data_IF_901036211796
#
_entry.id   IF_901036211796
#
_cell.length_a   1.000
_cell.length_b   1.000
_cell.length_c   1.000
_cell.angle_alpha   90.00
_cell.angle_beta   90.00
_cell.angle_gamma   90.00
#
_symmetry.space_group_name_H-M   'P 1'
#
loop_
_entity.id
_entity.type
_entity.pdbx_description
1 polymer ?
#
# COMPACT_ATOMS: atom_id res chain seq x y z
N UNK A 1 8.92 5.46 -18.32
CA UNK A 1 8.93 4.41 -17.40
C UNK A 1 8.63 3.25 -17.87
N UNK A 2 10.08 2.14 -18.56
CA UNK A 2 10.30 1.28 -19.85
C UNK A 2 10.56 0.51 -18.63
N UNK A 3 10.84 0.45 -17.20
CA UNK A 3 11.21 -0.16 -16.18
C UNK A 3 10.05 -0.93 -15.18
N UNK A 4 8.71 -0.77 -15.33
CA UNK A 4 7.92 -0.71 -13.52
C UNK A 4 8.33 -0.62 -12.19
N UNK A 5 9.21 0.05 -11.95
CA UNK A 5 10.34 0.19 -10.93
C UNK A 5 10.05 1.72 -10.23
N UNK A 6 10.34 1.40 -8.97
CA UNK A 6 10.47 2.48 -8.13
C UNK A 6 11.72 3.05 -7.94
N UNK A 7 12.14 3.89 -8.73
CA UNK A 7 13.62 4.16 -8.45
C UNK A 7 13.77 4.95 -7.07
N UNK A 8 14.92 4.68 -6.41
CA UNK A 8 15.23 5.09 -5.34
C UNK A 8 16.82 5.41 -5.02
N UNK A 9 17.48 6.37 -4.68
CA UNK A 9 19.00 7.09 -4.23
C UNK A 9 18.95 6.11 -2.50
N UNK A 10 19.60 5.51 -2.77
CA UNK A 10 20.18 4.62 -1.66
C UNK A 10 21.30 5.40 -0.95
N UNK A 11 21.06 6.02 0.24
CA UNK A 11 22.62 6.40 0.78
C UNK A 11 23.00 5.67 2.30
N UNK A 12 24.51 5.43 2.69
CA UNK A 12 24.87 4.95 3.73
C UNK A 12 26.11 5.92 4.63
N UNK A 13 25.74 6.47 5.66
CA UNK A 13 27.21 7.02 5.86
C UNK A 13 27.73 6.75 7.40
N UNK A 14 28.56 5.95 7.23
CA UNK A 14 29.73 5.42 8.08
C UNK A 14 30.69 6.59 8.89
N UNK A 15 30.24 5.95 10.64
CA UNK A 15 30.90 6.88 11.11
C UNK A 15 32.32 6.51 11.16
N UNK A 16 32.83 5.34 10.67
CA UNK A 16 34.47 5.53 10.53
C UNK A 16 34.55 5.00 9.05
N UNK A 17 35.60 5.07 8.45
CA UNK A 17 36.22 4.92 7.01
C UNK A 17 37.85 4.69 6.82
N UNK A 18 38.13 4.38 6.40
CA UNK A 18 39.66 4.86 5.14
C UNK A 18 39.20 4.69 3.80
N UNK A 19 40.45 4.98 3.09
CA UNK A 19 40.38 5.71 1.81
C UNK A 19 40.18 4.17 1.10
N UNK A 20 40.17 3.05 1.22
CA UNK A 20 40.09 1.67 0.68
C UNK A 20 38.59 1.03 1.59
N UNK A 21 37.59 1.70 2.17
CA UNK A 21 36.34 1.05 2.46
C UNK A 21 35.86 0.95 0.75
N UNK A 22 34.85 -0.04 1.13
CA UNK A 22 34.10 -0.32 -0.06
C UNK A 22 32.78 -0.85 0.65
N UNK A 23 31.65 -0.51 0.40
CA UNK A 23 30.26 -0.55 0.59
C UNK A 23 29.69 -1.07 -0.93
N UNK A 24 28.55 -2.43 -0.38
CA UNK A 24 27.87 -2.98 -0.91
C UNK A 24 26.43 -2.98 -0.71
N UNK A 25 25.19 -2.71 -1.06
CA UNK A 25 24.16 -2.71 -0.63
C UNK A 25 23.37 -4.16 -0.75
N UNK A 26 23.04 -4.75 0.15
CA UNK A 26 22.19 -6.03 0.05
C UNK A 26 20.97 -5.44 0.09
N UNK A 27 20.04 -6.50 -1.25
CA UNK A 27 18.76 -6.11 -1.30
C UNK A 27 18.29 -7.32 -1.09
N UNK A 28 17.26 -8.21 -0.23
CA UNK A 28 16.66 -9.11 -0.14
C UNK A 28 15.59 -9.00 -0.01
N UNK A 29 14.60 -9.56 -0.87
CA UNK A 29 13.13 -9.38 -1.64
C UNK A 29 12.63 -11.32 -1.60
N UNK A 30 11.74 -11.91 -1.29
CA UNK A 30 11.31 -12.93 -1.67
C UNK A 30 12.58 -13.90 -1.91
N UNK A 31 12.88 -14.06 -0.94
CA UNK A 31 13.91 -14.70 -0.55
C UNK A 31 15.33 -14.90 -1.42
N UNK A 32 15.06 -13.99 -2.28
CA UNK A 32 16.30 -13.42 -3.30
C UNK A 32 16.93 -12.15 -2.55
N UNK A 33 18.36 -12.39 -2.89
CA UNK A 33 19.36 -11.64 -2.64
C UNK A 33 19.78 -10.71 -3.23
N UNK A 34 19.70 -9.59 -4.06
CA UNK A 34 20.80 -8.91 -5.03
C UNK A 34 21.83 -7.85 -3.93
N UNK A 35 23.01 -7.73 -4.48
CA UNK A 35 24.47 -6.89 -4.13
C UNK A 35 24.57 -6.20 -5.46
N UNK A 36 24.68 -4.36 -4.98
CA UNK A 36 24.76 -3.44 -5.89
C UNK A 36 26.21 -2.81 -5.07
N UNK A 37 26.97 -2.62 -5.96
CA UNK A 37 28.43 -1.76 -5.11
C UNK A 37 27.60 -0.06 -5.01
N UNK A 38 28.07 0.30 -4.03
CA UNK A 38 28.05 1.57 -3.55
C UNK A 38 29.37 2.48 -4.05
N UNK A 39 28.95 3.62 -4.69
CA UNK A 39 30.21 4.73 -4.64
C UNK A 39 30.17 6.06 -4.07
N UNK A 40 31.08 6.32 -3.17
CA UNK A 40 30.92 7.36 -2.40
C UNK A 40 32.45 7.66 -1.67
N UNK A 41 32.34 8.89 -1.67
CA UNK A 41 33.77 9.74 -0.62
C UNK A 41 33.24 9.77 0.76
N UNK A 42 34.51 9.97 1.76
CA UNK A 42 34.10 11.10 2.85
C UNK A 42 32.71 10.13 3.81
N UNK A 43 33.28 8.93 3.43
CA UNK A 43 31.98 7.99 4.61
C UNK A 43 30.54 8.04 4.11
N UNK A 44 30.04 8.81 2.33
CA UNK A 44 29.17 8.71 2.35
C UNK A 44 29.02 7.91 1.19
N UNK A 45 28.48 6.60 1.17
CA UNK A 45 28.20 5.96 0.06
C UNK A 45 26.97 6.02 -0.64
N UNK A 46 26.25 5.97 -1.75
CA UNK A 46 25.16 5.99 -2.53
C UNK A 46 25.34 5.43 -3.23
N UNK A 47 23.99 4.52 -4.00
CA UNK A 47 24.06 3.78 -5.42
C UNK A 47 22.00 3.87 -5.71
N UNK A 48 21.60 4.09 -7.17
CA UNK A 48 20.79 3.92 -7.36
C UNK A 48 19.77 2.65 -6.95
N UNK A 49 18.63 2.55 -6.39
CA UNK A 49 17.92 1.08 -6.57
C UNK A 49 16.47 1.12 -7.25
N UNK A 50 16.77 -0.16 -7.87
CA UNK A 50 15.09 -0.15 -8.73
C UNK A 50 14.45 -1.29 -7.99
N UNK A 51 12.94 -0.77 -7.33
CA UNK A 51 11.90 -2.12 -6.87
C UNK A 51 10.97 -1.83 -7.65
N UNK A 52 10.52 -3.27 -7.75
CA UNK A 52 9.66 -3.83 -8.61
C UNK A 52 8.17 -3.28 -7.88
N UNK A 53 7.43 -2.20 -8.95
CA UNK A 53 6.23 -1.57 -7.66
C UNK A 53 5.31 -3.01 -7.86
N UNK A 54 5.45 -3.88 -8.51
CA UNK A 54 3.77 -4.94 -8.71
C UNK A 54 3.93 -6.08 -7.69
N UNK A 55 5.54 -6.29 -7.00
CA UNK A 55 5.48 -6.74 -5.69
C UNK A 55 5.81 -5.73 -4.63
N UNK A 56 4.85 -5.84 -3.69
CA UNK A 56 4.77 -5.20 -2.62
C UNK A 56 5.24 -6.02 -1.28
N UNK A 57 5.72 -7.16 -1.68
CA UNK A 57 6.27 -7.75 -0.83
C UNK A 57 7.09 -7.36 0.53
N UNK A 58 7.75 -8.03 1.30
CA UNK A 58 9.12 -7.44 2.53
C UNK A 58 9.76 -7.53 1.81
N UNK A 59 10.65 -6.26 1.81
CA UNK A 59 12.08 -6.04 1.51
C UNK A 59 12.67 -5.60 2.94
N UNK A 60 14.15 -6.37 2.44
CA UNK A 60 14.86 -5.60 3.88
C UNK A 60 16.78 -5.20 2.91
N UNK A 61 17.04 -4.12 3.76
CA UNK A 61 18.06 -4.01 2.71
C UNK A 61 19.33 -4.29 3.92
N UNK A 62 20.33 -4.53 3.92
CA UNK A 62 21.87 -4.41 4.92
C UNK A 62 22.97 -4.19 3.64
N UNK A 63 23.50 -3.92 4.72
CA UNK A 63 25.24 -2.91 3.46
C UNK A 63 26.54 -4.29 4.05
N UNK A 64 27.54 -4.71 2.89
CA UNK A 64 28.63 -5.00 3.01
C UNK A 64 29.56 -4.35 3.32
N UNK A 65 30.31 -4.05 4.17
CA UNK A 65 31.37 -2.96 4.71
C UNK A 65 32.63 -3.85 4.40
N UNK A 66 33.27 -3.60 3.33
CA UNK A 66 34.95 -3.92 3.65
C UNK A 66 35.89 -2.69 3.81
N UNK A 67 37.11 -3.54 4.61
CA UNK A 67 37.79 -2.33 5.16
C UNK A 67 39.52 -2.72 5.22
N UNK A 68 40.39 -2.71 5.48
CA UNK A 68 41.80 -2.99 5.54
C UNK A 68 41.58 -4.59 5.38
N UNK A 69 40.89 -5.11 4.29
CA UNK A 69 40.69 -6.83 3.94
C UNK A 69 39.53 -7.38 5.09
N UNK A 70 38.85 -6.94 5.51
CA UNK A 70 37.75 -7.27 6.29
C UNK A 70 36.08 -7.02 6.25
N UNK A 71 35.46 -8.04 5.96
CA UNK A 71 33.86 -7.26 5.26
C UNK A 71 33.20 -7.70 6.18
N UNK A 72 32.39 -6.89 7.01
CA UNK A 72 31.10 -6.93 8.24
C UNK A 72 30.26 -6.55 7.22
N UNK A 73 28.63 -7.19 7.83
CA UNK A 73 27.63 -6.99 7.61
C UNK A 73 26.61 -6.40 8.55
N UNK A 74 26.19 -5.35 7.83
CA UNK A 74 25.22 -4.40 8.54
C UNK A 74 23.46 -4.37 7.89
N UNK A 75 22.64 -4.47 8.95
CA UNK A 75 21.37 -4.40 8.68
C UNK A 75 20.81 -2.93 8.79
N UNK A 76 20.28 -2.41 7.32
CA UNK A 76 20.20 -1.23 7.43
C UNK A 76 18.54 -0.38 7.52
N UNK A 77 17.86 -1.06 6.75
CA UNK A 77 16.65 -0.79 7.28
C UNK A 77 15.66 -2.49 6.44
N UNK A 78 14.52 -2.59 6.97
CA UNK A 78 13.36 -3.12 6.33
C UNK A 78 12.07 -2.37 5.95
N UNK A 79 11.08 -3.28 5.13
CA UNK A 79 9.65 -2.65 4.85
C UNK A 79 9.40 -3.73 5.23
N UNK A 80 8.44 -4.25 5.93
CA UNK A 80 7.34 -5.59 6.19
C UNK A 80 6.36 -5.56 4.61
N UNK A 81 6.12 -4.18 4.43
CA UNK A 81 5.18 -3.91 2.73
C UNK A 81 6.13 -2.70 2.07
N UNK A 82 6.27 -2.78 1.00
CA UNK A 82 6.42 -2.04 0.05
C UNK A 82 5.66 -1.09 -0.36
N UNK A 83 4.00 -1.26 -0.13
CA UNK A 83 3.16 -0.32 -0.68
C UNK A 83 2.91 0.87 0.28
N UNK A 84 3.73 1.09 1.21
CA UNK A 84 3.96 2.23 1.80
C UNK A 84 4.65 3.20 1.25
N UNK A 85 5.72 2.76 0.36
CA UNK A 85 6.58 3.34 -0.37
C UNK A 85 6.23 3.78 -1.78
N UNK A 86 5.22 3.83 -2.33
CA UNK A 86 4.22 3.98 -3.67
C UNK A 86 3.69 4.80 -3.84
N UNK A 87 3.50 5.95 -4.85
CA UNK A 87 3.03 6.83 -4.82
C UNK A 87 1.50 7.45 -4.45
N UNK A 88 0.83 6.37 -4.14
CA UNK A 88 -0.62 6.11 -3.69
C UNK A 88 -0.41 5.21 -2.23
N UNK A 89 -0.33 5.27 -1.06
CA UNK A 89 -0.75 4.52 -0.13
C UNK A 89 -2.27 4.45 0.83
N UNK A 90 -3.02 3.91 1.06
CA UNK A 90 -3.70 3.71 2.37
C UNK A 90 -3.21 4.55 3.53
N UNK A 91 -3.95 5.35 3.81
CA UNK A 91 -3.69 5.71 5.17
C UNK A 91 -5.11 4.99 6.22
N UNK A 92 -4.25 4.53 7.37
CA UNK A 92 -4.81 3.61 8.43
C UNK A 92 -6.00 4.49 9.33
N UNK A 93 -6.63 5.48 8.87
CA UNK A 93 -7.07 6.55 9.62
C UNK A 93 -8.69 6.25 8.39
N UNK A 94 -9.08 5.43 7.81
CA UNK A 94 -9.95 5.37 7.41
C UNK A 94 -10.86 5.00 8.20
N UNK A 95 -12.57 5.14 8.16
CA UNK A 95 -13.06 4.58 9.24
C UNK A 95 -14.87 4.22 8.62
N UNK A 96 -15.33 3.29 8.79
CA UNK A 96 -16.51 2.23 8.50
C UNK A 96 -17.97 2.15 9.48
N UNK A 97 -18.63 2.72 9.21
CA UNK A 97 -19.81 2.02 10.14
C UNK A 97 -20.68 1.09 9.41
N UNK A 98 -20.68 -0.56 10.32
CA UNK A 98 -21.30 -1.25 9.26
C UNK A 98 -22.63 -1.48 9.94
N UNK A 99 -23.87 -1.69 9.48
CA UNK A 99 -25.02 -2.10 10.06
C UNK A 99 -25.82 -3.58 9.00
N UNK A 100 -26.13 -4.41 9.68
CA UNK A 100 -27.02 -5.39 9.30
C UNK A 100 -28.15 -5.67 9.82
N UNK A 101 -29.29 -5.66 9.01
CA UNK A 101 -30.51 -5.72 9.51
C UNK A 101 -31.61 -6.16 8.41
N UNK A 102 -32.27 -7.51 8.50
CA UNK A 102 -33.02 -7.72 7.94
C UNK A 102 -33.01 -8.15 6.40
N UNK A 103 -31.97 -8.39 6.43
CA UNK A 103 -31.06 -9.14 4.70
C UNK A 103 -30.71 -7.94 3.91
N UNK A 104 -30.61 -6.81 5.19
CA UNK A 104 -29.77 -5.66 4.31
C UNK A 104 -28.39 -5.39 5.41
N UNK A 105 -27.19 -5.06 4.15
CA UNK A 105 -26.41 -4.93 4.41
C UNK A 105 -26.04 -3.10 4.07
N UNK A 106 -25.25 -2.21 5.41
CA UNK A 106 -25.16 -1.08 4.92
C UNK A 106 -24.08 -0.49 5.04
N UNK A 107 -23.61 0.18 4.83
CA UNK A 107 -22.15 0.76 4.90
C UNK A 107 -21.80 2.29 4.57
N UNK A 108 -21.35 2.78 5.64
CA UNK A 108 -20.80 4.38 5.71
C UNK A 108 -19.05 4.30 5.53
N UNK A 109 -18.53 4.57 4.55
CA UNK A 109 -17.10 4.50 4.77
C UNK A 109 -16.45 5.75 4.59
N UNK A 110 -15.70 6.27 5.03
CA UNK A 110 -14.51 7.39 4.43
C UNK A 110 -13.09 6.74 4.64
N UNK A 111 -12.40 6.53 3.18
CA UNK A 111 -11.16 5.75 3.28
C UNK A 111 -10.06 7.13 2.80
N UNK A 112 -9.06 7.45 3.96
CA UNK A 112 -7.83 7.97 3.83
C UNK A 112 -7.03 7.40 2.50
N UNK A 113 -6.31 8.48 1.36
CA UNK A 113 -5.76 7.65 0.57
C UNK A 113 -4.38 8.70 0.87
N UNK A 114 -3.20 8.65 1.39
CA UNK A 114 -2.04 9.06 1.18
C UNK A 114 -1.49 9.34 0.26
N UNK A 115 -0.79 10.90 -0.50
CA UNK A 115 -0.56 11.10 -1.50
C UNK A 115 1.21 11.25 -1.38
N UNK A 116 2.41 10.75 -2.31
CA UNK A 116 3.54 10.71 -2.32
C UNK A 116 3.92 11.68 -3.58
N UNK A 117 5.26 12.21 -3.47
CA UNK A 117 6.16 12.31 -4.70
C UNK A 117 5.09 13.23 -5.71
N UNK A 118 4.25 14.15 -5.13
CA UNK A 118 3.55 14.95 -5.87
C UNK A 118 2.22 14.29 -6.75
N UNK A 119 2.02 13.21 -6.06
CA UNK A 119 1.20 12.70 -7.09
C UNK A 119 -0.44 12.66 -7.01
N UNK A 120 -1.60 12.31 -7.88
CA UNK A 120 -2.63 13.05 -7.83
C UNK A 120 -3.62 11.49 -7.63
N UNK A 121 -4.69 11.20 -7.33
CA UNK A 121 -5.59 10.05 -7.03
C UNK A 121 -6.64 10.74 -8.53
N UNK A 122 -6.58 9.50 -9.48
CA UNK A 122 -7.33 9.95 -10.88
C UNK A 122 -8.48 8.89 -10.88
N UNK A 123 -9.49 9.52 -11.51
CA UNK A 123 -10.56 8.21 -11.29
C UNK A 123 -11.31 7.60 -10.14
N UNK A 124 -11.12 7.49 -8.60
CA UNK A 124 -11.19 6.91 -8.60
C UNK A 124 -12.64 6.76 -8.00
N UNK A 125 -13.15 5.56 -7.73
CA UNK A 125 -14.42 4.65 -7.95
C UNK A 125 -14.23 3.29 -7.01
N UNK A 126 -15.28 3.28 -5.95
CA UNK A 126 -15.47 2.22 -4.67
C UNK A 126 -16.51 0.75 -6.08
N UNK A 127 -15.72 -0.40 -6.02
CA UNK A 127 -16.13 -1.57 -6.23
C UNK A 127 -17.17 -2.40 -4.88
N UNK A 128 -18.05 -2.26 -4.64
CA UNK A 128 -18.51 -3.44 -3.70
C UNK A 128 -18.53 -5.16 -4.43
N UNK A 129 -18.64 -6.15 -4.21
CA UNK A 129 -18.49 -7.39 -4.14
C UNK A 129 -19.08 -7.81 -3.00
N UNK A 130 -20.09 -9.32 -3.56
CA UNK A 130 -20.39 -9.93 -3.02
C UNK A 130 -20.27 -11.02 -3.31
N UNK A 131 -19.48 -11.97 -1.97
CA UNK A 131 -18.75 -13.16 -2.54
C UNK A 131 -18.04 -13.48 -3.72
N UNK A 132 -17.13 -12.36 -3.39
CA UNK A 132 -16.11 -11.99 -4.70
C UNK A 132 -16.82 -12.21 -6.59
N UNK A 133 -17.93 -11.74 -5.92
CA UNK A 133 -18.88 -10.59 -7.59
C UNK A 133 -18.89 -9.73 -7.72
N UNK A 134 -18.74 -8.84 -8.34
CA UNK A 134 -19.24 -6.95 -8.08
C UNK A 134 -20.19 -6.70 -8.60
N UNK A 135 -21.03 -6.41 -7.37
CA UNK A 135 -22.51 -6.11 -6.83
C UNK A 135 -23.01 -4.12 -7.19
N UNK A 136 -22.03 -3.68 -6.83
CA UNK A 136 -22.09 -2.24 -7.28
C UNK A 136 -20.68 -1.72 -7.58
N UNK A 137 -20.79 -0.53 -8.64
CA UNK A 137 -19.72 0.20 -8.85
C UNK A 137 -20.42 2.08 -8.53
N UNK A 138 -19.67 2.45 -7.48
CA UNK A 138 -20.08 3.97 -6.91
C UNK A 138 -18.81 5.07 -7.40
N UNK A 139 -19.39 6.28 -8.16
CA UNK A 139 -18.14 7.11 -8.18
C UNK A 139 -17.70 7.35 -6.42
N UNK A 140 -16.43 7.54 -6.30
CA UNK A 140 -15.67 8.39 -5.16
C UNK A 140 -16.21 9.83 -5.32
N UNK A 141 -16.01 10.42 -4.17
CA UNK A 141 -16.17 11.87 -3.80
C UNK A 141 -15.25 12.25 -2.61
N UNK A 142 -14.70 13.27 -2.58
CA UNK A 142 -13.98 13.92 -1.78
C UNK A 142 -14.66 13.97 -0.07
N UNK A 143 -14.72 13.01 0.64
CA UNK A 143 -15.40 13.22 2.09
C UNK A 143 -14.43 15.27 2.70
N UNK A 144 -15.66 15.35 3.70
CA UNK A 144 -15.23 16.52 4.08
C UNK A 144 -14.53 16.08 5.58
N UNK A 145 -14.46 14.86 5.95
CA UNK A 145 -14.06 14.08 7.02
C UNK A 145 -12.21 14.68 6.79
N UNK A 146 -11.67 15.25 7.69
CA UNK A 146 -10.08 15.49 8.31
C UNK A 146 -9.56 14.54 9.64
N UNK A 147 -9.57 13.43 9.23
CA UNK A 147 -9.23 12.76 10.57
C UNK A 147 -7.84 12.58 10.84
N UNK A 148 -6.80 12.41 9.50
CA UNK A 148 -5.66 12.75 9.94
C UNK A 148 -5.17 14.13 10.43
N UNK A 149 -5.78 15.31 9.86
CA UNK A 149 -5.13 16.33 9.91
C UNK A 149 -3.85 16.77 8.78
N UNK A 150 -3.55 15.54 8.26
CA UNK A 150 -2.15 15.40 7.31
C UNK A 150 -2.63 15.87 6.10
N UNK A 151 -2.10 17.38 5.26
CA UNK A 151 -2.52 18.14 3.97
C UNK A 151 -2.13 16.55 2.95
N UNK A 152 -1.45 15.69 3.24
CA UNK A 152 -1.08 15.01 1.98
C UNK A 152 -2.44 13.52 1.93
N UNK A 153 -3.08 13.39 2.90
CA UNK A 153 -4.08 12.83 3.05
C UNK A 153 -5.21 13.26 2.81
N UNK A 154 -5.82 12.91 1.33
CA UNK A 154 -6.96 12.96 1.05
C UNK A 154 -8.41 11.43 1.37
N UNK A 155 -9.48 11.89 1.79
CA UNK A 155 -10.72 10.84 2.14
C UNK A 155 -11.44 10.94 0.95
N UNK A 156 -12.27 9.90 0.87
CA UNK A 156 -12.76 9.51 -0.37
C UNK A 156 -13.83 8.91 0.90
N UNK A 157 -15.03 8.92 -0.03
CA UNK A 157 -16.37 8.31 0.52
C UNK A 157 -16.97 7.84 -1.05
N UNK A 158 -17.98 6.70 -0.56
CA UNK A 158 -18.83 6.27 -2.07
C UNK A 158 -19.85 7.42 -2.26
N UNK A 159 -20.31 8.10 -3.41
CA UNK A 159 -21.16 8.73 -3.84
C UNK A 159 -22.46 7.77 -4.34
N UNK A 160 -22.94 7.65 -3.13
CA UNK A 160 -24.57 7.37 -3.11
C UNK A 160 -25.75 8.17 -2.84
N UNK A 161 -26.80 7.99 -3.25
CA UNK A 161 -28.23 8.56 -3.04
C UNK A 161 -28.27 9.07 -2.06
N UNK A 162 -28.42 7.24 -1.13
CA UNK A 162 -28.47 7.04 0.19
C UNK A 162 -27.54 7.17 1.46
N UNK A 163 -26.54 8.21 0.98
CA UNK A 163 -25.84 8.07 1.92
C UNK A 163 -24.52 7.32 2.07
N UNK A 164 -24.79 6.06 1.55
CA UNK A 164 -23.90 4.77 2.12
C UNK A 164 -23.91 3.63 1.34
N UNK A 165 -23.17 2.14 1.21
CA UNK A 165 -23.61 1.46 0.24
C UNK A 165 -24.10 0.22 1.20
N UNK A 166 -25.94 -0.04 0.16
CA UNK A 166 -26.45 -0.82 0.68
C UNK A 166 -26.24 -2.17 -0.18
N UNK A 167 -26.46 -3.46 0.18
CA UNK A 167 -26.07 -4.79 -0.52
C UNK A 167 -27.51 -5.69 0.26
N UNK A 168 -27.43 -6.06 -0.68
CA UNK A 168 -29.15 -7.28 0.09
C UNK A 168 -28.19 -8.86 0.49
N UNK A 169 -27.95 -9.10 1.29
CA UNK A 169 -27.46 -9.83 2.09
C UNK A 169 -27.84 -10.99 3.03
N UNK A 170 -27.18 -12.69 3.03
CA UNK A 170 -28.00 -13.64 3.18
C UNK A 170 -26.88 -14.28 4.70
N UNK A 171 -27.13 -14.72 5.74
CA UNK A 171 -26.06 -15.83 6.31
C UNK A 171 -24.77 -16.17 5.60
N UNK A 172 -23.72 -16.08 5.98
CA UNK A 172 -22.47 -16.54 5.76
C UNK A 172 -22.07 -15.96 4.17
N UNK A 173 -22.64 -14.43 3.61
CA UNK A 173 -22.46 -14.44 2.94
C UNK A 173 -21.56 -13.06 3.07
N UNK A 174 -20.36 -12.99 2.04
CA UNK A 174 -18.89 -11.87 2.32
C UNK A 174 -19.58 -10.71 1.37
N UNK A 175 -18.86 -9.07 1.88
CA UNK A 175 -19.00 -8.30 1.41
C UNK A 175 -17.56 -7.65 1.60
N UNK A 176 -17.30 -7.61 0.33
CA UNK A 176 -15.76 -6.17 0.08
C UNK A 176 -16.03 -5.18 -0.60
N UNK A 177 -15.16 -4.42 0.43
CA UNK A 177 -15.07 -3.09 -1.16
C UNK A 177 -13.96 -2.39 -0.94
N UNK A 178 -13.82 -1.81 -2.15
CA UNK A 178 -12.59 -2.24 -3.23
C UNK A 178 -12.49 -0.50 -3.19
N UNK A 179 -11.68 0.39 -3.48
CA UNK A 179 -11.28 1.78 -4.13
C UNK A 179 -10.12 1.10 -5.25
N UNK A 180 -10.94 1.65 -6.15
CA UNK A 180 -10.05 1.37 -7.78
C UNK A 180 -9.77 2.71 -8.07
N UNK A 181 -8.53 3.36 -8.52
CA UNK A 181 -8.14 3.92 -9.21
C UNK A 181 -6.79 4.58 -9.81
N UNK A 182 -6.11 5.53 -10.33
CA UNK A 182 -5.26 5.33 -10.79
C UNK A 182 -4.33 6.94 -10.46
N UNK A 183 -2.76 6.51 -10.53
CA UNK A 183 -1.74 8.18 -9.43
C UNK A 183 -1.66 8.92 -11.33
N UNK A 184 -1.30 9.75 -11.18
CA UNK A 184 -0.43 10.87 -11.96
C UNK A 184 1.19 10.16 -12.66
N UNK A 185 1.30 9.13 -12.57
CA UNK A 185 2.76 8.34 -12.71
C UNK A 185 2.36 6.98 -13.86
N UNK A 186 0.57 6.78 -14.11
CA UNK A 186 0.11 5.65 -14.69
C UNK A 186 0.23 4.27 -13.70
N UNK A 187 0.04 4.12 -12.27
CA UNK A 187 -0.41 3.42 -11.89
C UNK A 187 -1.39 3.00 -11.42
N UNK A 188 -1.85 1.86 -11.99
CA UNK A 188 -3.55 1.91 -11.33
C UNK A 188 -3.43 0.68 -9.81
N UNK A 189 -4.94 1.39 -8.98
CA UNK A 189 -3.86 0.52 -7.44
C UNK A 189 -5.81 -0.03 -7.13
N UNK A 190 -6.05 -1.16 -6.89
CA UNK A 190 -7.10 -1.84 -6.40
C UNK A 190 -6.90 -1.88 -4.45
N UNK A 191 -6.93 -0.98 -3.85
CA UNK A 191 -6.95 -0.53 -2.19
C UNK A 191 -8.00 -1.82 -2.38
N UNK A 192 -8.11 -3.27 -1.41
CA UNK A 192 -8.77 -3.61 -0.24
C UNK A 192 -9.64 -2.96 0.99
N UNK A 193 -10.53 -2.24 1.25
CA UNK A 193 -10.92 -1.52 1.86
C UNK A 193 -10.83 -1.83 3.55
N UNK A 194 -12.10 -2.45 3.13
CA UNK A 194 -12.63 -3.54 4.29
C UNK A 194 -13.52 -5.14 3.64
N UNK A 195 -13.48 -5.90 4.62
CA UNK A 195 -14.14 -7.23 4.55
C UNK A 195 -15.15 -7.62 5.69
N UNK A 196 -16.31 -7.62 5.34
CA UNK A 196 -17.14 -8.06 6.16
C UNK A 196 -18.24 -9.41 5.89
N UNK A 197 -18.45 -10.20 7.02
CA UNK A 197 -18.83 -11.33 6.78
C UNK A 197 -20.18 -11.42 7.48
N UNK A 198 -21.53 -11.75 6.85
CA UNK A 198 -22.65 -11.36 8.16
C UNK A 198 -22.42 -13.56 8.32
N UNK A 199 -22.75 -13.20 10.15
CA UNK A 199 -22.47 -14.29 10.78
C UNK A 199 -23.73 -15.53 10.19
N UNK A 200 -24.08 -16.61 10.83
CA UNK A 200 -24.36 -17.50 10.79
C UNK A 200 -26.23 -17.19 11.16
N UNK A 201 -26.35 -17.16 12.15
CA UNK A 201 -27.62 -16.14 12.63
C UNK A 201 -28.09 -14.97 11.81
N UNK A 202 -27.55 -14.46 11.25
CA UNK A 202 -27.62 -13.27 10.18
C UNK A 202 -28.49 -12.12 11.10
N UNK A 203 -27.68 -11.99 12.14
CA UNK A 203 -28.18 -10.71 12.79
C UNK A 203 -27.06 -9.78 13.02
N UNK A 204 -25.81 -10.33 12.43
CA UNK A 204 -24.54 -9.62 12.27
C UNK A 204 -23.97 -9.27 11.09
N UNK A 205 -22.86 -8.26 10.77
CA UNK A 205 -21.93 -8.32 9.92
C UNK A 205 -20.55 -8.04 10.82
N UNK A 206 -19.76 -9.27 10.69
CA UNK A 206 -18.58 -8.96 11.31
C UNK A 206 -17.12 -8.56 10.32
N UNK A 207 -15.82 -7.49 10.60
CA UNK A 207 -15.25 -7.15 9.77
C UNK A 207 -13.85 -8.97 9.90
N UNK A 208 -13.88 -8.80 9.06
CA UNK A 208 -13.08 -9.88 8.53
C UNK A 208 -11.87 -9.65 7.70
N UNK A 209 -10.71 -9.74 8.50
CA UNK A 209 -9.29 -9.08 7.98
C UNK A 209 -8.64 -10.11 7.19
N UNK A 210 -8.47 -9.35 5.86
CA UNK A 210 -7.69 -10.15 5.16
C UNK A 210 -6.57 -11.28 5.15
N UNK A 211 -6.20 -12.14 5.03
CA UNK A 211 -5.35 -12.75 5.09
C UNK A 211 -4.04 -12.91 4.53
N UNK A 212 -4.13 -11.66 4.11
CA UNK A 212 -2.76 -11.45 2.99
C UNK A 212 -2.73 -10.21 3.42
N UNK A 213 -1.34 -10.10 3.58
CA UNK A 213 -0.76 -8.36 4.17
C UNK A 213 -0.66 -7.53 3.28
N UNK A 214 -1.32 -7.72 2.35
CA UNK A 214 -0.89 -6.69 1.55
C UNK A 214 -2.31 -6.29 0.84
N UNK A 215 -3.35 -4.76 1.18
CA UNK A 215 -4.61 -4.26 0.94
C UNK A 215 -4.24 -3.50 0.23
N UNK A 216 -3.27 -4.06 -1.18
CA UNK A 216 -3.14 -3.00 -2.22
C UNK A 216 -2.49 -4.30 -2.99
N UNK A 217 -3.30 -4.02 -4.11
CA UNK A 217 -2.98 -4.67 -5.75
C UNK A 217 -2.47 -3.83 -7.00
N UNK A 218 -1.75 -3.82 -7.22
CA UNK A 218 -1.07 -2.34 -8.19
C UNK A 218 -0.50 -3.04 -9.48
N UNK A 219 -1.12 -2.61 -10.58
CA UNK A 219 -0.44 -2.99 -12.42
C UNK A 219 -0.75 -1.19 -13.08
N UNK A 220 0.48 -1.99 -13.96
CA UNK A 220 0.32 -0.94 -14.90
C UNK A 220 -0.72 -1.26 -16.12
N UNK A 221 -1.43 0.08 -16.60
CA UNK A 221 -2.30 -0.21 -17.68
C UNK A 221 -1.23 -0.18 -19.03
N UNK A 222 -1.78 -1.54 -19.72
CA UNK A 222 -0.88 -1.78 -20.78
C UNK A 222 -1.93 -0.96 -22.09
#
# INVERSE_FOLDING_TARGET
PESHTLQADMSITLRRWTADTEVALLITQNGQTAELPMTGTDGVFATPVGLPVEDTSEVSFAANITAGGQTSREEVTSYSDLAVLLPLSNDSSGYGDPTYRGGSFQLQYDLGIRKQYGTEVIDPVFQVLKNGETVQTLPAKISESTFSGDPDVVYYTPASENGGIVVSCQPEDTVELHLLCRDSFGLSYDFTVCTYEIDQDGTMAEEVWPVTDHNVRVSWEK
#
